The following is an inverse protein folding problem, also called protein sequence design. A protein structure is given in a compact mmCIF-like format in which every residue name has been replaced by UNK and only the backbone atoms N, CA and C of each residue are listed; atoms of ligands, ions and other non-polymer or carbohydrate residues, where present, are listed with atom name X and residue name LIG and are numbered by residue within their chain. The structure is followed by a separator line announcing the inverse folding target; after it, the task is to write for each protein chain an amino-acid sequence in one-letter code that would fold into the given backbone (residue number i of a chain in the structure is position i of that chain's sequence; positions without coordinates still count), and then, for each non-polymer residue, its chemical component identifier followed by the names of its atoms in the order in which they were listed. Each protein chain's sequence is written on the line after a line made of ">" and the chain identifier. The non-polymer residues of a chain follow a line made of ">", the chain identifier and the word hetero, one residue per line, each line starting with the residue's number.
data_IF_159166518390
#
_entry.id   IF_159166518390
#
_cell.length_a   1.000
_cell.length_b   1.000
_cell.length_c   1.000
_cell.angle_alpha   90.00
_cell.angle_beta   90.00
_cell.angle_gamma   90.00
#
_symmetry.space_group_name_H-M   'P 1'
#
loop_
_entity.id
_entity.type
_entity.pdbx_description
1 polymer ?
#
# COMPACT_ATOMS: atom_id res chain seq x y z
N UNK A 1 -30.51 34.61 -11.93
CA UNK A 1 -29.40 34.56 -11.11
C UNK A 1 -29.95 34.54 -9.58
N UNK A 2 -29.65 34.02 -8.85
CA UNK A 2 -29.32 34.04 -7.30
C UNK A 2 -28.79 33.29 -6.23
N UNK A 3 -28.11 33.58 -5.00
CA UNK A 3 -27.49 32.52 -4.48
C UNK A 3 -28.63 32.21 -3.33
N UNK A 4 -29.08 30.90 -2.97
CA UNK A 4 -29.64 30.37 -2.19
C UNK A 4 -28.77 30.07 -0.88
N UNK A 5 -29.05 31.06 0.20
CA UNK A 5 -28.49 30.77 1.38
C UNK A 5 -29.56 30.25 2.37
N UNK A 6 -29.10 29.19 3.25
CA UNK A 6 -29.93 28.54 4.24
C UNK A 6 -28.98 28.41 5.37
N UNK A 7 -29.67 29.62 6.29
CA UNK A 7 -28.98 29.65 7.89
C UNK A 7 -29.83 28.67 8.26
N UNK A 8 -29.44 27.54 9.34
CA UNK A 8 -30.40 26.81 10.21
C UNK A 8 -29.61 25.67 11.00
N UNK A 9 -29.93 25.35 12.05
CA UNK A 9 -28.96 23.81 12.08
C UNK A 9 -28.97 22.89 11.56
N UNK A 10 -30.04 22.30 10.18
CA UNK A 10 -29.98 21.22 9.46
C UNK A 10 -30.68 21.70 7.90
N UNK A 11 -30.48 21.58 7.07
CA UNK A 11 -30.76 21.34 5.75
C UNK A 11 -31.33 20.26 5.36
N UNK A 12 -32.08 19.72 4.98
CA UNK A 12 -32.79 18.21 3.76
C UNK A 12 -33.14 18.37 2.63
N UNK A 13 -32.12 18.20 1.95
CA UNK A 13 -33.10 17.72 0.37
C UNK A 13 -32.85 16.80 0.35
N UNK A 14 -34.50 16.40 0.05
CA UNK A 14 -34.91 15.33 -0.53
C UNK A 14 -35.27 15.16 -2.27
N UNK A 15 -33.95 14.41 -2.94
CA UNK A 15 -34.09 14.32 -4.25
C UNK A 15 -34.29 12.91 -4.80
N UNK A 16 -34.35 12.32 -5.89
CA UNK A 16 -33.77 11.10 -6.72
C UNK A 16 -32.57 11.30 -6.84
N UNK A 17 -32.01 12.03 -7.69
CA UNK A 17 -31.10 12.68 -7.57
C UNK A 17 -30.53 14.31 -7.26
N UNK A 18 -29.04 14.70 -7.07
CA UNK A 18 -28.36 15.91 -6.81
C UNK A 18 -27.05 15.83 -7.42
N UNK A 19 -27.02 16.80 -7.88
CA UNK A 19 -26.31 17.31 -9.12
C UNK A 19 -26.10 18.37 -8.95
N UNK A 20 -24.48 18.89 -8.26
CA UNK A 20 -23.88 20.42 -8.06
C UNK A 20 -22.80 20.26 -8.87
N UNK A 21 -23.23 21.34 -10.00
CA UNK A 21 -22.65 21.93 -11.06
C UNK A 21 -20.97 22.68 -11.18
N UNK A 22 -21.08 23.24 -9.42
CA UNK A 22 -19.39 23.26 -9.26
C UNK A 22 -18.64 22.40 -8.98
N UNK A 23 -17.03 23.00 -9.61
CA UNK A 23 -16.02 21.91 -9.63
C UNK A 23 -15.45 22.05 -7.74
N UNK A 24 -15.95 22.24 -7.27
CA UNK A 24 -15.24 22.16 -5.85
C UNK A 24 -16.71 22.44 -5.01
N UNK A 25 -16.61 21.73 -3.73
CA UNK A 25 -17.92 21.76 -2.87
C UNK A 25 -17.27 21.71 -1.57
N UNK A 26 -17.71 23.00 -0.88
CA UNK A 26 -17.04 23.26 0.51
C UNK A 26 -17.71 22.74 1.72
N UNK A 27 -17.34 21.94 2.27
CA UNK A 27 -17.38 21.59 3.68
C UNK A 27 -16.91 21.83 4.50
N UNK A 28 -17.75 21.86 5.85
CA UNK A 28 -17.20 22.99 7.53
C UNK A 28 -16.82 24.39 7.06
N UNK A 29 -17.19 25.28 6.35
CA UNK A 29 -16.52 26.66 6.20
C UNK A 29 -16.31 27.68 7.39
N UNK A 30 -17.61 27.34 8.38
CA UNK A 30 -17.95 27.61 9.88
C UNK A 30 -17.28 26.92 10.46
N UNK A 31 -16.16 25.92 10.83
CA UNK A 31 -15.22 25.31 11.40
C UNK A 31 -14.08 26.48 11.32
N UNK A 32 -14.04 26.72 13.00
CA UNK A 32 -12.77 27.79 13.25
C UNK A 32 -11.74 26.84 14.08
N UNK A 33 -10.96 27.80 14.21
CA UNK A 33 -9.90 27.60 14.56
C UNK A 33 -9.98 27.44 16.89
N UNK A 34 -11.59 27.36 17.01
CA UNK A 34 -11.43 27.22 18.62
C UNK A 34 -12.27 25.87 18.74
N UNK A 35 -12.64 25.37 17.59
CA UNK A 35 -13.27 23.68 17.59
C UNK A 35 -13.04 22.93 17.01
N UNK A 36 -11.80 22.23 17.43
CA UNK A 36 -11.26 21.25 16.69
C UNK A 36 -11.85 20.20 16.71
N UNK A 37 -13.09 20.23 17.32
CA UNK A 37 -14.32 19.15 17.59
C UNK A 37 -15.36 18.08 16.30
N UNK A 38 -14.98 18.87 15.39
CA UNK A 38 -15.92 18.81 14.51
C UNK A 38 -15.25 18.01 13.25
N UNK A 39 -15.24 16.81 12.94
CA UNK A 39 -15.05 15.84 12.06
C UNK A 39 -15.67 16.35 10.73
N UNK A 40 -15.12 16.36 9.78
CA UNK A 40 -15.88 17.08 8.14
C UNK A 40 -15.91 15.48 6.91
N UNK A 41 -16.99 15.29 6.94
CA UNK A 41 -17.12 14.31 5.67
C UNK A 41 -18.87 14.08 4.95
N UNK A 42 -18.32 12.70 4.22
CA UNK A 42 -19.65 12.31 3.53
C UNK A 42 -19.86 10.83 3.86
N UNK A 43 -21.15 10.94 4.72
CA UNK A 43 -21.51 9.86 5.17
C UNK A 43 -22.94 8.84 4.54
N UNK A 44 -22.45 7.59 4.26
CA UNK A 44 -23.29 7.24 3.26
C UNK A 44 -23.96 6.14 3.88
N UNK A 45 -25.28 6.53 3.94
CA UNK A 45 -26.32 5.63 4.76
C UNK A 45 -26.68 3.99 4.52
N UNK A 46 -26.57 2.89 4.91
CA UNK A 46 -26.21 1.73 4.46
C UNK A 46 -28.17 1.18 4.96
N UNK A 47 -28.50 0.00 5.27
CA UNK A 47 -29.36 -0.68 5.59
C UNK A 47 -29.47 -0.79 7.43
N UNK A 48 -30.56 -0.35 8.25
CA UNK A 48 -30.16 -0.63 9.18
C UNK A 48 -29.55 -1.65 9.92
N UNK A 49 -29.29 -3.03 9.39
CA UNK A 49 -28.58 -4.38 9.67
C UNK A 49 -27.38 -3.61 9.60
N UNK A 50 -26.35 -2.73 9.14
CA UNK A 50 -25.37 -2.51 8.74
C UNK A 50 -24.78 -1.14 8.89
N UNK A 51 -23.42 -1.21 9.23
CA UNK A 51 -22.83 0.08 9.67
C UNK A 51 -22.80 0.84 8.20
N UNK A 52 -22.56 2.38 8.73
CA UNK A 52 -22.76 3.27 7.67
C UNK A 52 -20.98 3.76 7.20
N UNK A 53 -20.67 4.08 5.89
CA UNK A 53 -19.86 3.79 5.35
C UNK A 53 -19.52 5.52 5.54
N UNK A 54 -18.09 6.00 6.02
CA UNK A 54 -18.17 7.77 5.78
C UNK A 54 -16.54 7.61 4.81
N UNK A 55 -16.72 8.92 3.90
CA UNK A 55 -15.51 9.27 3.41
C UNK A 55 -14.90 10.80 4.42
N UNK A 56 -14.37 11.16 5.13
CA UNK A 56 -14.28 12.14 5.71
C UNK A 56 -12.61 12.64 6.37
N UNK A 57 -12.58 13.81 6.98
CA UNK A 57 -11.26 14.25 7.47
C UNK A 57 -11.77 14.29 9.06
N UNK A 58 -10.86 13.47 10.38
CA UNK A 58 -10.86 13.54 11.37
C UNK A 58 -9.95 14.39 12.07
N UNK A 59 -10.78 15.57 12.84
CA UNK A 59 -9.43 16.84 13.65
C UNK A 59 -9.05 16.43 14.75
N UNK A 60 -9.52 15.22 15.51
CA UNK A 60 -8.78 14.68 16.62
C UNK A 60 -7.69 13.87 16.28
N UNK A 61 -7.51 12.93 15.38
CA UNK A 61 -6.20 12.83 14.79
C UNK A 61 -5.61 12.68 13.42
N UNK A 62 -6.01 14.32 13.19
CA UNK A 62 -5.28 14.41 11.26
C UNK A 62 -5.24 13.81 10.48
N UNK A 63 -6.67 13.07 10.50
CA UNK A 63 -6.50 12.02 9.33
C UNK A 63 -7.44 11.91 8.38
N UNK A 64 -7.11 11.53 7.15
CA UNK A 64 -8.46 11.13 6.16
C UNK A 64 -9.03 9.85 6.23
N UNK A 65 -10.29 9.73 6.21
CA UNK A 65 -10.36 8.41 6.46
C UNK A 65 -11.44 7.77 5.47
N UNK A 66 -11.31 6.77 5.32
CA UNK A 66 -12.68 5.87 4.56
C UNK A 66 -12.63 4.67 5.42
N UNK A 67 -14.30 4.66 6.31
CA UNK A 67 -14.20 3.74 6.65
C UNK A 67 -15.83 3.48 7.42
N UNK A 68 -15.89 2.76 8.02
CA UNK A 68 -17.45 1.86 8.33
C UNK A 68 -17.45 2.42 9.79
N UNK A 69 -18.51 3.01 10.23
CA UNK A 69 -18.79 3.85 11.62
C UNK A 69 -20.60 4.01 11.95
N UNK A 70 -20.55 3.81 13.07
CA UNK A 70 -21.97 3.57 13.49
C UNK A 70 -22.20 5.32 13.59
N UNK A 71 -21.97 6.64 13.23
CA UNK A 71 -22.13 7.79 13.33
C UNK A 71 -23.34 7.94 12.89
N UNK A 72 -24.23 9.14 13.26
CA UNK A 72 -25.07 9.39 12.32
C UNK A 72 -25.11 11.02 11.71
N UNK A 73 -26.12 11.58 10.81
CA UNK A 73 -25.83 12.63 10.12
C UNK A 73 -25.73 14.21 11.11
N UNK A 74 -26.52 13.80 12.92
CA UNK A 74 -26.51 14.54 13.60
C UNK A 74 -24.75 14.35 14.37
N UNK A 75 -24.08 13.55 14.34
CA UNK A 75 -22.82 13.06 15.28
C UNK A 75 -22.09 14.43 14.69
N UNK A 76 -21.10 15.22 15.35
CA UNK A 76 -20.30 15.93 14.89
C UNK A 76 -18.93 15.43 15.10
N UNK A 77 -18.64 14.26 15.39
CA UNK A 77 -17.40 13.45 14.88
C UNK A 77 -18.04 12.38 14.34
N UNK A 78 -17.06 11.45 13.96
CA UNK A 78 -17.30 9.98 13.61
C UNK A 78 -16.02 9.26 14.14
N UNK A 79 -16.29 7.59 14.24
CA UNK A 79 -15.38 6.85 14.94
C UNK A 79 -15.36 5.94 13.85
N UNK A 80 -14.41 5.70 13.22
CA UNK A 80 -14.05 4.18 12.07
C UNK A 80 -14.06 3.08 13.19
N UNK A 81 -14.71 2.06 12.80
CA UNK A 81 -15.23 0.69 13.19
C UNK A 81 -13.64 0.30 13.31
N UNK A 82 -13.07 -0.84 13.94
CA UNK A 82 -11.68 -1.43 14.32
C UNK A 82 -12.30 -2.65 14.16
N UNK A 83 -13.23 -3.61 14.01
CA UNK A 83 -14.10 -4.74 14.17
C UNK A 83 -14.40 -4.81 12.54
N UNK A 84 -14.22 -4.23 11.44
CA UNK A 84 -14.46 -3.73 10.18
C UNK A 84 -14.02 -3.60 9.35
N UNK A 85 -13.71 -4.28 8.09
CA UNK A 85 -12.40 -3.93 7.47
C UNK A 85 -13.12 -3.49 5.86
N UNK A 86 -12.80 -2.41 5.30
CA UNK A 86 -13.01 -2.12 3.93
C UNK A 86 -11.92 -2.44 3.24
N UNK A 87 -12.30 -3.64 2.03
CA UNK A 87 -11.57 -3.61 1.20
C UNK A 87 -11.46 -2.71 -0.28
N UNK A 88 -9.87 -2.31 0.00
CA UNK A 88 -9.66 -1.06 -1.21
C UNK A 88 -9.17 -1.66 -2.74
N UNK A 89 -10.04 -2.06 -3.46
CA UNK A 89 -9.61 -2.61 -4.87
C UNK A 89 -8.93 -1.27 -5.97
N UNK A 90 -7.62 -0.70 -5.87
CA UNK A 90 -6.65 -0.02 -7.08
C UNK A 90 -6.56 -0.75 -8.34
N UNK A 91 -7.33 0.09 -9.36
CA UNK A 91 -6.97 -0.40 -10.60
C UNK A 91 -5.87 0.92 -11.41
N UNK A 92 -4.94 0.14 -12.08
CA UNK A 92 -4.32 1.03 -12.80
C UNK A 92 -2.81 1.52 -12.47
N UNK A 93 -2.50 2.38 -12.19
CA UNK A 93 -1.10 2.81 -11.80
C UNK A 93 -1.35 3.89 -10.11
N UNK A 94 -1.05 3.12 -9.53
CA UNK A 94 -0.56 3.75 -7.49
C UNK A 94 0.38 4.57 -7.59
N UNK A 95 0.59 5.95 -7.07
CA UNK A 95 1.49 6.92 -6.92
C UNK A 95 0.91 7.54 -5.49
N UNK A 96 2.70 7.13 -4.69
CA UNK A 96 2.39 7.60 -3.72
C UNK A 96 3.73 8.63 -3.29
N UNK A 97 3.36 10.05 -2.98
CA UNK A 97 5.04 10.98 -2.35
C UNK A 97 5.06 10.46 -1.12
N UNK A 98 4.21 9.66 -0.37
CA UNK A 98 4.94 9.46 1.03
C UNK A 98 4.88 8.05 1.18
N UNK A 99 5.36 7.53 2.62
CA UNK A 99 5.08 5.94 2.53
C UNK A 99 3.94 5.32 2.65
N UNK A 100 4.03 4.17 2.26
CA UNK A 100 2.70 3.04 2.30
C UNK A 100 2.64 2.27 3.96
N UNK A 101 1.75 2.41 4.09
CA UNK A 101 1.81 1.23 5.52
C UNK A 101 0.40 0.18 4.97
N UNK A 102 0.33 -0.93 5.10
CA UNK A 102 -0.41 -1.43 5.09
C UNK A 102 -0.05 -2.56 6.24
N UNK A 103 -1.52 -2.73 6.94
CA UNK A 103 -1.68 -3.36 8.13
C UNK A 103 -1.73 -4.82 8.20
N UNK A 104 -2.37 -4.73 6.42
CA UNK A 104 -2.82 -6.18 6.09
C UNK A 104 -2.66 -6.26 4.63
N UNK A 105 -3.49 -7.40 4.17
CA UNK A 105 -2.81 -7.23 2.84
C UNK A 105 -2.70 -6.10 1.81
N UNK A 106 -1.78 -6.01 0.63
CA UNK A 106 -2.11 -4.73 -0.08
C UNK A 106 -2.23 -5.47 -1.74
N UNK A 107 -3.45 -5.62 -2.08
CA UNK A 107 -3.88 -6.41 -3.44
C UNK A 107 -4.20 -4.81 -4.41
N UNK A 108 -2.82 -4.86 -5.97
CA UNK A 108 -3.04 -3.64 -6.84
C UNK A 108 -2.71 -4.29 -8.25
N UNK A 109 -4.13 -4.35 -8.80
CA UNK A 109 -4.02 -4.67 -10.00
C UNK A 109 -3.17 -3.53 -11.70
N UNK A 110 -2.42 -2.45 -10.71
CA UNK A 110 -2.23 -1.88 -11.74
C UNK A 110 -0.61 -2.05 -11.27
N UNK A 111 0.23 -0.56 -11.32
CA UNK A 111 1.82 -0.44 -10.59
C UNK A 111 1.61 -0.28 -9.42
N UNK A 112 2.42 0.06 -8.77
CA UNK A 112 3.16 0.86 -7.53
C UNK A 112 3.86 1.58 -7.67
N UNK A 113 4.17 2.37 -7.52
CA UNK A 113 5.14 3.65 -7.54
C UNK A 113 5.01 4.55 -5.77
N UNK A 114 6.23 4.54 -5.08
CA UNK A 114 6.48 5.22 -4.27
C UNK A 114 7.61 5.75 -4.01
N UNK A 115 7.83 6.85 -3.63
CA UNK A 115 8.89 7.98 -3.55
C UNK A 115 9.63 7.69 -2.23
N UNK A 116 9.28 7.04 -1.00
CA UNK A 116 9.51 6.71 0.09
C UNK A 116 9.77 4.91 0.11
N UNK A 117 9.30 5.01 1.36
CA UNK A 117 9.50 3.18 1.73
C UNK A 117 7.81 2.74 1.53
N UNK A 118 7.79 1.39 1.45
CA UNK A 118 6.92 0.76 1.37
C UNK A 118 6.59 -0.53 2.30
N UNK A 119 5.76 -0.74 3.46
CA UNK A 119 5.85 -1.27 4.58
C UNK A 119 4.18 -2.02 4.76
N UNK A 120 4.92 -3.18 4.73
CA UNK A 120 3.34 -4.10 4.35
C UNK A 120 3.11 -5.46 5.58
N UNK A 121 2.09 -5.27 6.60
CA UNK A 121 2.65 -6.28 7.78
C UNK A 121 2.28 -7.99 7.12
N UNK A 122 0.94 -7.82 6.12
CA UNK A 122 0.87 -9.38 5.53
C UNK A 122 1.42 -9.75 3.91
N UNK A 123 0.54 -9.49 3.16
CA UNK A 123 1.15 -9.87 1.90
C UNK A 123 1.00 -8.54 1.18
N UNK A 124 2.28 -8.65 0.37
CA UNK A 124 1.77 -8.24 -1.11
C UNK A 124 1.83 -8.67 -2.63
N UNK A 125 0.13 -8.22 -3.12
CA UNK A 125 0.38 -8.97 -4.75
C UNK A 125 -0.44 -7.75 -5.20
N UNK A 126 0.74 -7.63 -6.17
CA UNK A 126 0.71 -6.76 -7.34
C UNK A 126 0.88 -7.25 -9.14
N UNK A 127 -0.09 -7.17 -9.74
CA UNK A 127 -0.30 -7.43 -11.16
C UNK A 127 0.54 -6.57 -12.03
N UNK A 128 1.41 -5.45 -11.68
CA UNK A 128 2.13 -4.75 -12.20
C UNK A 128 3.28 -5.13 -11.07
N UNK A 129 4.15 -3.60 -12.23
CA UNK A 129 5.33 -3.69 -11.04
C UNK A 129 5.48 -3.09 -10.06
N UNK A 130 6.39 -3.32 -8.83
CA UNK A 130 6.74 -2.25 -7.87
C UNK A 130 8.05 -1.54 -8.33
N UNK A 131 7.52 -0.13 -7.58
CA UNK A 131 8.96 0.63 -7.61
C UNK A 131 8.98 1.53 -6.77
N UNK A 132 9.79 1.42 -5.58
CA UNK A 132 10.34 1.64 -4.20
C UNK A 132 11.37 2.32 -4.29
N UNK A 133 11.36 3.98 -4.28
CA UNK A 133 12.33 5.08 -4.05
C UNK A 133 13.63 4.72 -3.07
N UNK A 134 13.15 4.09 -1.95
CA UNK A 134 14.00 3.98 -0.69
C UNK A 134 13.81 2.20 -0.11
N UNK A 135 12.96 1.51 0.79
CA UNK A 135 13.33 0.77 1.43
C UNK A 135 11.89 0.09 1.12
N UNK A 136 11.86 -1.71 0.28
CA UNK A 136 10.58 -2.11 0.31
C UNK A 136 10.58 -3.26 1.46
N UNK A 137 10.03 -3.22 2.61
CA UNK A 137 9.59 -4.59 3.61
C UNK A 137 8.04 -5.01 3.47
N UNK A 138 8.28 -6.28 3.68
CA UNK A 138 6.83 -7.10 3.62
C UNK A 138 7.04 -7.82 4.49
N UNK A 139 6.35 -8.31 6.21
CA UNK A 139 5.95 -9.12 6.71
C UNK A 139 5.76 -10.68 6.09
N UNK A 140 4.89 -10.54 5.24
CA UNK A 140 4.33 -11.95 4.77
C UNK A 140 5.00 -12.06 3.24
N UNK A 141 4.04 -12.74 2.55
CA UNK A 141 4.62 -13.15 0.99
C UNK A 141 4.72 -11.73 0.07
N UNK A 142 5.77 -11.90 -0.80
CA UNK A 142 5.36 -10.96 -2.25
C UNK A 142 4.93 -11.85 -3.62
N UNK A 143 4.24 -11.23 -3.90
CA UNK A 143 3.70 -11.94 -5.25
C UNK A 143 3.39 -10.81 -6.44
N UNK A 144 4.52 -10.93 -6.90
CA UNK A 144 4.52 -9.53 -8.04
C UNK A 144 4.84 -10.32 -9.56
N UNK A 145 3.37 -10.12 -10.16
CA UNK A 145 3.82 -10.77 -11.95
C UNK A 145 4.87 -9.93 -13.05
N UNK A 146 4.89 -8.26 -12.64
CA UNK A 146 5.89 -7.35 -13.38
C UNK A 146 7.42 -7.36 -12.41
N UNK A 147 7.84 -6.76 -12.48
CA UNK A 147 9.15 -6.13 -12.10
C UNK A 147 9.55 -5.79 -10.51
N UNK A 148 10.41 -5.54 -10.17
CA UNK A 148 10.41 -5.03 -8.57
C UNK A 148 11.93 -4.51 -8.48
N UNK A 149 11.55 -2.93 -8.12
CA UNK A 149 12.56 -2.41 -7.93
C UNK A 149 12.92 -1.45 -6.69
N UNK A 150 13.55 -1.27 -5.56
CA UNK A 150 14.23 -1.20 -4.72
C UNK A 150 15.38 -0.37 -4.96
N UNK A 151 15.52 0.97 -4.34
CA UNK A 151 16.96 2.11 -4.64
C UNK A 151 17.26 1.92 -3.42
N UNK A 152 17.03 1.11 -2.22
CA UNK A 152 17.21 0.63 -1.19
C UNK A 152 17.64 -0.91 -1.21
N UNK A 153 17.28 -1.28 0.53
CA UNK A 153 16.63 -2.56 0.56
C UNK A 153 15.77 -3.21 0.66
N UNK A 154 15.46 -4.47 -0.13
CA UNK A 154 14.13 -5.04 0.11
C UNK A 154 14.31 -6.25 1.37
N UNK A 155 13.04 -6.26 2.17
CA UNK A 155 13.61 -7.02 3.15
C UNK A 155 12.10 -7.93 3.20
N UNK A 156 12.37 -9.04 3.76
CA UNK A 156 10.95 -9.70 3.35
C UNK A 156 11.35 -11.29 4.24
N UNK A 157 9.79 -11.57 5.28
CA UNK A 157 10.16 -11.95 5.99
C UNK A 157 9.49 -13.32 5.21
N UNK A 158 8.39 -13.91 4.70
CA UNK A 158 7.62 -14.71 3.87
C UNK A 158 8.69 -15.07 2.61
N UNK A 159 8.15 -15.11 1.58
CA UNK A 159 8.91 -15.90 0.25
C UNK A 159 8.50 -14.67 -0.63
N UNK A 160 9.48 -14.55 -1.45
CA UNK A 160 9.07 -13.88 -2.68
C UNK A 160 9.34 -14.40 -3.92
N UNK A 161 8.05 -13.70 -5.06
CA UNK A 161 7.31 -14.51 -6.59
C UNK A 161 7.39 -13.93 -7.32
N UNK A 162 8.30 -13.05 -8.06
CA UNK A 162 8.62 -13.01 -8.65
C UNK A 162 8.16 -13.12 -10.60
N UNK A 163 7.77 -13.02 -11.26
CA UNK A 163 7.79 -13.25 -12.55
C UNK A 163 8.30 -12.44 -13.88
N UNK A 164 8.80 -10.84 -13.16
CA UNK A 164 9.69 -10.35 -14.03
C UNK A 164 11.37 -10.33 -13.42
N UNK A 165 11.89 -8.88 -13.32
CA UNK A 165 13.16 -8.91 -12.93
C UNK A 165 12.82 -8.20 -11.78
N UNK A 166 13.82 -8.48 -10.34
CA UNK A 166 14.42 -7.91 -9.35
C UNK A 166 15.44 -7.22 -9.31
N UNK A 167 15.30 -5.92 -9.12
CA UNK A 167 16.58 -4.98 -8.87
C UNK A 167 16.65 -4.25 -7.76
N UNK A 168 17.63 -4.64 -7.52
CA UNK A 168 17.74 -3.99 -5.40
C UNK A 168 19.26 -3.34 -5.68
N UNK A 169 19.25 -2.01 -5.41
CA UNK A 169 20.48 -0.97 -5.53
C UNK A 169 21.42 -1.79 -4.25
N UNK A 170 21.00 -1.68 -2.76
CA UNK A 170 21.68 -1.77 -1.50
C UNK A 170 21.83 -3.52 -1.47
N UNK A 171 20.60 -4.07 -0.05
CA UNK A 171 20.53 -5.08 0.69
C UNK A 171 19.22 -6.24 0.01
N UNK A 172 19.47 -7.40 -0.40
CA UNK A 172 18.18 -7.83 -0.62
C UNK A 172 18.28 -9.28 0.64
N UNK A 173 17.26 -8.93 1.85
CA UNK A 173 17.69 -10.10 2.88
C UNK A 173 15.53 -10.64 3.24
N UNK A 174 15.94 -12.13 2.88
CA UNK A 174 14.79 -13.14 2.56
C UNK A 174 14.76 -14.09 3.66
N UNK A 175 13.94 -13.94 5.00
CA UNK A 175 13.92 -15.25 5.59
C UNK A 175 13.18 -16.08 5.10
N UNK A 176 12.52 -16.23 4.18
CA UNK A 176 11.63 -17.51 3.45
C UNK A 176 12.72 -17.66 2.00
N UNK A 177 11.82 -18.06 0.94
CA UNK A 177 12.60 -18.30 -0.62
C UNK A 177 12.78 -17.29 -1.35
N UNK A 178 13.60 -17.45 -2.26
CA UNK A 178 12.92 -16.31 -3.14
C UNK A 178 12.83 -16.97 -4.46
N UNK A 179 12.18 -16.90 -5.69
CA UNK A 179 11.90 -17.70 -6.80
C UNK A 179 11.61 -16.03 -7.39
N UNK A 180 12.45 -15.80 -8.97
CA UNK A 180 12.72 -15.11 -9.86
C UNK A 180 12.21 -15.78 -11.06
N UNK A 181 11.31 -15.69 -12.03
CA UNK A 181 11.35 -16.26 -12.87
C UNK A 181 12.31 -15.72 -14.53
N UNK A 182 12.77 -14.35 -14.09
CA UNK A 182 13.72 -13.72 -14.23
C UNK A 182 15.18 -13.40 -14.25
N UNK A 183 15.77 -12.24 -14.08
CA UNK A 183 16.97 -11.96 -13.48
C UNK A 183 16.93 -11.00 -12.31
N UNK A 184 17.53 -12.22 -11.19
CA UNK A 184 18.27 -11.33 -9.90
C UNK A 184 19.21 -10.12 -9.87
N UNK A 185 19.20 -9.12 -9.80
CA UNK A 185 20.42 -8.10 -9.90
C UNK A 185 19.94 -7.47 -8.46
N UNK A 186 21.52 -7.55 -7.69
CA UNK A 186 21.68 -6.53 -6.25
C UNK A 186 23.15 -6.25 -6.30
N UNK A 187 23.17 -4.77 -6.31
CA UNK A 187 23.88 -4.13 -6.08
C UNK A 187 25.03 -4.31 -4.86
N UNK A 188 23.98 -4.48 -3.76
CA UNK A 188 24.90 -5.03 -2.76
C UNK A 188 24.51 -6.78 -2.25
N UNK A 189 24.59 -7.04 -0.93
CA UNK A 189 24.55 -8.13 -0.85
C UNK A 189 23.00 -8.76 -0.47
N UNK A 190 23.28 -10.44 -0.44
CA UNK A 190 21.96 -11.17 -0.83
C UNK A 190 22.03 -12.31 0.52
N UNK A 191 21.25 -11.96 1.45
CA UNK A 191 20.50 -12.72 2.65
C UNK A 191 19.68 -13.57 2.85
N UNK A 192 20.07 -14.94 1.75
CA UNK A 192 17.84 -15.95 1.99
C UNK A 192 18.25 -16.77 2.98
N UNK A 193 17.64 -16.79 3.92
CA UNK A 193 17.49 -17.96 5.04
C UNK A 193 16.73 -19.38 4.23
N UNK A 194 16.14 -19.02 3.35
CA UNK A 194 15.29 -20.42 2.22
C UNK A 194 16.57 -20.65 1.42
N UNK A 195 15.86 -21.40 0.07
CA UNK A 195 16.19 -21.29 -1.19
C UNK A 195 16.20 -20.15 -2.06
N UNK A 196 16.98 -20.34 -2.89
CA UNK A 196 17.11 -19.24 -3.97
C UNK A 196 16.96 -19.94 -5.60
N UNK A 197 16.00 -19.65 -5.83
CA UNK A 197 15.94 -20.33 -7.55
C UNK A 197 15.23 -19.14 -8.54
N UNK A 198 16.79 -19.12 -9.50
CA UNK A 198 16.62 -18.29 -10.35
C UNK A 198 16.43 -18.45 -11.60
N UNK A 199 15.77 -18.34 -12.73
CA UNK A 199 15.68 -19.07 -13.94
C UNK A 199 16.47 -18.33 -15.21
N UNK A 200 16.61 -16.97 -14.91
CA UNK A 200 17.74 -16.71 -15.86
C UNK A 200 18.59 -16.17 -15.55
N UNK A 201 19.26 -14.69 -15.24
CA UNK A 201 20.60 -14.48 -14.55
C UNK A 201 20.48 -14.06 -13.34
N UNK A 202 21.74 -13.99 -12.42
CA UNK A 202 22.05 -13.77 -10.97
C UNK A 202 23.25 -13.27 -11.25
N UNK A 203 23.36 -11.56 -10.93
CA UNK A 203 24.12 -10.89 -10.89
C UNK A 203 23.97 -9.62 -9.57
N UNK A 204 25.41 -10.31 -8.82
CA UNK A 204 25.16 -9.81 -7.53
C UNK A 204 26.86 -9.34 -7.31
N UNK A 205 26.87 -7.35 -6.85
CA UNK A 205 27.91 -7.50 -6.89
C UNK A 205 28.89 -7.38 -5.34
N UNK A 206 27.90 -7.45 -4.30
CA UNK A 206 28.21 -8.04 -2.94
C UNK A 206 28.39 -9.39 -2.79
N UNK A 207 28.26 -10.15 -1.38
CA UNK A 207 28.07 -11.57 -1.46
C UNK A 207 26.73 -11.68 -1.26
N UNK A 208 26.93 -13.26 -1.32
CA UNK A 208 25.45 -14.08 -1.27
C UNK A 208 25.69 -15.14 -0.36
N UNK A 209 24.48 -15.16 0.58
CA UNK A 209 24.45 -15.83 1.55
C UNK A 209 23.05 -17.03 1.51
N UNK A 210 23.11 -18.20 0.94
CA UNK A 210 22.37 -18.76 0.97
C UNK A 210 22.03 -20.20 1.97
N UNK A 211 21.32 -20.28 3.44
CA UNK A 211 20.99 -21.31 4.17
C UNK A 211 20.78 -22.26 3.92
N UNK A 212 20.27 -22.33 2.34
CA UNK A 212 19.72 -23.82 1.79
C UNK A 212 20.17 -23.78 0.36
N UNK A 213 19.74 -24.25 -0.35
CA UNK A 213 19.89 -24.58 -1.94
C UNK A 213 20.19 -23.49 -2.77
N UNK A 214 20.72 -22.54 -3.67
CA UNK A 214 20.99 -21.89 -4.69
C UNK A 214 21.08 -22.29 -5.97
N UNK A 215 20.17 -22.31 -6.75
CA UNK A 215 20.02 -22.67 -8.11
C UNK A 215 19.75 -21.33 -8.82
N UNK A 216 20.52 -21.70 -9.98
CA UNK A 216 20.19 -20.63 -11.28
C UNK A 216 20.73 -21.29 -12.48
N UNK A 217 19.74 -21.14 -13.17
CA UNK A 217 19.25 -21.81 -14.80
C UNK A 217 20.35 -21.12 -15.68
N UNK A 218 20.81 -19.98 -15.26
CA UNK A 218 21.02 -19.26 -16.55
C UNK A 218 22.70 -19.02 -15.74
N UNK A 219 22.93 -17.20 -16.31
CA UNK A 219 24.57 -17.44 -15.83
C UNK A 219 24.70 -17.09 -14.31
N UNK A 220 25.56 -16.81 -13.64
CA UNK A 220 25.54 -16.12 -12.26
C UNK A 220 26.99 -15.63 -12.70
N UNK A 221 26.47 -14.00 -11.97
CA UNK A 221 27.91 -13.54 -11.82
C UNK A 221 28.04 -12.64 -10.54
N UNK A 222 28.77 -13.11 -9.70
CA UNK A 222 29.01 -12.91 -8.06
C UNK A 222 30.24 -12.19 -7.74
N UNK A 223 30.82 -10.48 -7.66
CA UNK A 223 32.27 -10.53 -7.37
C UNK A 223 32.36 -10.38 -5.90
N UNK A 224 31.66 -10.82 -5.09
CA UNK A 224 31.60 -11.37 -3.36
C UNK A 224 31.83 -12.93 -3.49
N UNK A 225 31.66 -13.31 -2.31
CA UNK A 225 31.68 -14.33 -2.08
C UNK A 225 30.36 -14.82 -2.12
N UNK A 226 30.33 -16.53 -2.37
CA UNK A 226 28.97 -17.30 -2.25
C UNK A 226 29.14 -18.50 -1.11
N UNK A 227 28.66 -18.47 -0.34
CA UNK A 227 28.19 -19.41 1.05
C UNK A 227 26.90 -19.79 0.44
N UNK A 228 26.74 -21.17 -0.13
CA UNK A 228 25.53 -21.78 0.48
C UNK A 228 25.29 -22.73 1.06
N UNK A 229 24.91 -23.23 2.02
CA UNK A 229 24.62 -24.16 3.07
C UNK A 229 23.37 -25.50 2.50
N UNK A 230 23.98 -26.78 2.49
CA UNK A 230 23.10 -27.74 1.81
C UNK A 230 22.85 -28.47 3.18
#
# INVERSE_FOLDING_TARGET
>A
DGNLTVNGGTTVIITENLSVGDAIIEIGRNNTSEDTTLDLGLLMHRPETESNVIIGFRESSNEFAIAYTEASPHDKTFTPKTDEDINVHVYGLTHVDANIYAHQDLLVTGNVYVSTNVDITEELTVTGNVHADKDLEVLGNTYVTGNVVAYKDFTLTGNAYVSGNVDITEELTVTGNVYADKDLEVLGNVYVSGNVDITEELTITGNVYADKDLEVLGNTYVTGNVVAYK
#
